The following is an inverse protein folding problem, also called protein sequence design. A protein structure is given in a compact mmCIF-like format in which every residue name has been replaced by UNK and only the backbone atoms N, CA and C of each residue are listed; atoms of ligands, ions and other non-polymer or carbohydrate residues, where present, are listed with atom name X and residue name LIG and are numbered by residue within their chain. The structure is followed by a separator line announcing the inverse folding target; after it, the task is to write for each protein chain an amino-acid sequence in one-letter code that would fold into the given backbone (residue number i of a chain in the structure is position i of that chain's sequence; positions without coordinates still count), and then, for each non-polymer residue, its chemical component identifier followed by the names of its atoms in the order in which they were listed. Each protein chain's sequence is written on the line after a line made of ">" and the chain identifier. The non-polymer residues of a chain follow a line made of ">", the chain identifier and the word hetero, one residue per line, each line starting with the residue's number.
data_IF_993817544332
#
_entry.id   IF_993817544332
#
_cell.length_a   1.000
_cell.length_b   1.000
_cell.length_c   1.000
_cell.angle_alpha   90.00
_cell.angle_beta   90.00
_cell.angle_gamma   90.00
#
_symmetry.space_group_name_H-M   'P 1'
#
loop_
_entity.id
_entity.type
_entity.pdbx_description
1 polymer ?
#
# COMPACT_ATOMS: atom_id res chain seq x y z
N UNK A 1 27.95 -12.77 -3.60
CA UNK A 1 27.02 -12.49 -3.43
C UNK A 1 27.09 -11.17 -2.79
N UNK A 2 26.79 -9.87 -3.31
CA UNK A 2 26.81 -8.58 -2.98
C UNK A 2 25.70 -7.95 -1.65
N UNK A 3 26.45 -8.10 -0.81
CA UNK A 3 25.48 -7.56 0.63
C UNK A 3 25.66 -6.00 0.02
N UNK A 4 24.53 -5.80 -0.39
CA UNK A 4 24.35 -3.82 -0.24
C UNK A 4 23.99 -3.50 1.20
N UNK A 5 24.33 -2.49 1.70
CA UNK A 5 24.12 -2.24 3.13
C UNK A 5 23.17 -1.65 2.87
N UNK A 6 22.07 -1.50 3.74
CA UNK A 6 20.47 -0.53 3.49
C UNK A 6 21.08 0.66 2.95
N UNK A 7 22.12 1.85 3.39
CA UNK A 7 22.44 2.92 3.12
C UNK A 7 22.66 2.60 1.55
N UNK A 8 23.08 2.14 0.71
CA UNK A 8 23.08 1.73 -0.49
C UNK A 8 22.64 1.73 -1.32
N UNK A 9 21.55 1.08 -0.48
CA UNK A 9 20.11 0.50 -1.22
C UNK A 9 19.08 1.52 -1.19
N UNK A 10 19.45 3.22 -0.15
CA UNK A 10 18.59 3.74 0.02
C UNK A 10 18.64 4.75 -1.51
N UNK A 11 20.81 5.24 -1.51
CA UNK A 11 20.77 5.87 -2.70
C UNK A 11 20.66 5.55 -3.75
N UNK A 12 20.90 4.08 -4.10
CA UNK A 12 20.19 3.87 -5.65
C UNK A 12 19.24 3.58 -5.64
N UNK A 13 18.01 3.75 -4.73
CA UNK A 13 16.23 4.36 -5.21
C UNK A 13 16.66 5.83 -5.38
N UNK A 14 16.66 6.74 -4.40
CA UNK A 14 16.83 7.87 -4.84
C UNK A 14 17.55 8.49 -5.87
N UNK A 15 18.46 7.95 -6.58
CA UNK A 15 18.94 8.33 -7.95
C UNK A 15 17.91 7.68 -9.09
N UNK A 16 17.42 6.57 -8.43
CA UNK A 16 16.25 5.91 -9.62
C UNK A 16 14.88 6.44 -10.19
N UNK A 17 14.81 7.62 -8.62
CA UNK A 17 13.72 8.49 -8.51
C UNK A 17 13.67 9.55 -9.29
N UNK A 18 15.36 10.01 -8.92
CA UNK A 18 15.59 11.49 -9.83
C UNK A 18 16.20 11.00 -10.91
N UNK A 19 16.77 10.13 -11.50
CA UNK A 19 17.46 10.13 -12.75
C UNK A 19 17.19 8.79 -13.53
N UNK A 20 15.93 8.48 -13.97
CA UNK A 20 15.59 7.03 -13.80
C UNK A 20 16.23 6.83 -15.22
N UNK A 21 17.05 5.56 -15.38
CA UNK A 21 17.48 5.13 -16.93
C UNK A 21 16.74 5.02 -17.84
N UNK A 22 17.29 5.27 -19.10
CA UNK A 22 16.00 5.57 -20.37
C UNK A 22 15.68 3.77 -20.45
N UNK A 23 16.33 2.94 -20.46
CA UNK A 23 15.91 1.13 -20.49
C UNK A 23 15.08 1.18 -19.46
N UNK A 24 14.52 1.72 -18.43
CA UNK A 24 13.64 1.55 -17.45
C UNK A 24 12.16 2.14 -18.38
N UNK A 25 12.21 3.57 -18.68
CA UNK A 25 11.04 3.85 -19.72
C UNK A 25 10.59 3.50 -20.48
N UNK A 26 11.49 2.86 -21.42
CA UNK A 26 11.17 2.02 -22.64
C UNK A 26 10.93 0.97 -22.46
N UNK A 27 11.24 -0.04 -21.72
CA UNK A 27 11.25 -1.65 -21.51
C UNK A 27 9.83 -1.33 -20.78
N UNK A 28 9.31 -2.24 -21.24
CA UNK A 28 7.41 -2.48 -19.63
C UNK A 28 7.78 -3.97 -18.74
N UNK A 29 8.70 -4.99 -19.38
CA UNK A 29 8.98 -5.96 -18.44
C UNK A 29 9.75 -5.48 -17.30
N UNK A 30 11.05 -4.69 -18.14
CA UNK A 30 11.81 -4.22 -16.84
C UNK A 30 11.03 -3.30 -16.19
N UNK A 31 10.25 -2.69 -16.51
CA UNK A 31 9.29 -1.66 -15.28
C UNK A 31 8.43 -2.81 -14.49
N UNK A 32 8.03 -3.95 -15.04
CA UNK A 32 7.00 -4.74 -14.25
C UNK A 32 7.51 -5.52 -13.14
N UNK A 33 9.00 -5.83 -13.66
CA UNK A 33 10.29 -6.85 -13.00
C UNK A 33 10.56 -5.76 -11.62
N UNK A 34 10.81 -4.74 -11.78
CA UNK A 34 11.07 -3.69 -10.68
C UNK A 34 9.78 -3.71 -10.21
N UNK A 35 8.57 -3.32 -10.46
CA UNK A 35 7.45 -3.23 -9.61
C UNK A 35 7.38 -4.68 -8.67
N UNK A 36 7.59 -5.89 -9.46
CA UNK A 36 7.28 -6.97 -8.08
C UNK A 36 8.30 -6.93 -7.76
N UNK A 37 9.83 -6.60 -7.70
CA UNK A 37 10.45 -6.40 -6.64
C UNK A 37 10.53 -5.25 -5.81
N UNK A 38 10.14 -4.08 -6.00
CA UNK A 38 9.62 -3.54 -4.73
C UNK A 38 8.31 -3.90 -3.84
N UNK A 39 7.49 -4.09 -4.50
CA UNK A 39 6.26 -5.22 -3.55
C UNK A 39 7.44 -6.53 -2.92
N UNK A 40 7.82 -6.68 -3.24
CA UNK A 40 8.86 -8.63 -2.75
C UNK A 40 9.47 -7.78 -1.77
N UNK A 41 10.24 -6.53 -1.71
CA UNK A 41 11.02 -6.00 -0.59
C UNK A 41 10.14 -5.36 0.69
N UNK A 42 8.70 -4.44 -0.11
CA UNK A 42 7.75 -4.01 0.77
C UNK A 42 6.92 -5.32 2.12
N UNK A 43 6.84 -6.16 1.33
CA UNK A 43 6.15 -7.55 2.30
C UNK A 43 7.39 -7.62 3.15
N UNK A 44 8.65 -7.72 2.87
CA UNK A 44 9.88 -8.39 3.46
C UNK A 44 9.86 -7.60 4.74
N UNK A 45 9.95 -6.26 4.18
CA UNK A 45 10.28 -4.93 5.45
C UNK A 45 8.92 -4.76 6.02
N UNK A 46 8.05 -5.68 5.91
CA UNK A 46 6.36 -5.41 6.50
C UNK A 46 6.49 -6.05 7.62
N UNK A 47 5.66 -5.61 9.50
CA UNK A 47 5.81 -5.91 10.51
C UNK A 47 4.80 -7.08 10.32
N UNK A 48 5.37 -8.07 11.33
CA UNK A 48 4.09 -9.54 11.19
C UNK A 48 2.87 -9.20 11.47
N UNK A 49 2.26 -7.52 12.35
CA UNK A 49 1.03 -6.92 12.69
C UNK A 49 0.74 -6.61 11.28
N UNK A 50 0.83 -5.98 10.69
CA UNK A 50 0.42 -5.15 9.80
C UNK A 50 0.31 -6.23 8.54
N UNK A 51 0.71 -7.19 8.32
CA UNK A 51 0.67 -8.19 7.61
C UNK A 51 -0.82 -9.35 8.10
N UNK A 52 -1.24 -9.14 9.60
CA UNK A 52 -2.06 -10.02 10.34
C UNK A 52 -3.49 -9.36 9.83
N UNK A 53 -3.28 -7.93 10.02
CA UNK A 53 -4.05 -6.77 10.34
C UNK A 53 -5.09 -6.99 8.64
N UNK A 54 -4.26 -6.70 7.29
CA UNK A 54 -4.86 -6.95 6.50
C UNK A 54 -5.47 -8.51 5.90
N UNK A 55 -4.89 -9.47 6.32
CA UNK A 55 -5.39 -10.85 6.44
C UNK A 55 -7.09 -10.67 7.20
N UNK A 56 -7.19 -10.50 8.44
CA UNK A 56 -7.71 -10.29 8.84
C UNK A 56 -9.20 -9.14 8.39
N UNK A 57 -8.96 -8.15 8.04
CA UNK A 57 -9.94 -7.44 6.89
C UNK A 57 -10.07 -8.14 6.35
N UNK A 58 -8.94 -8.79 5.00
CA UNK A 58 -9.52 -9.22 3.66
C UNK A 58 -10.40 -10.30 4.06
N UNK A 59 -10.57 -11.16 5.13
CA UNK A 59 -11.57 -12.04 5.91
C UNK A 59 -12.60 -11.38 6.15
N UNK A 60 -12.57 -10.30 6.70
CA UNK A 60 -13.83 -9.14 6.87
C UNK A 60 -15.12 -8.85 6.16
N UNK A 61 -14.26 -8.48 5.09
CA UNK A 61 -14.80 -7.60 3.48
C UNK A 61 -14.86 -8.70 2.20
N UNK A 62 -14.31 -10.33 2.83
CA UNK A 62 -14.32 -10.87 1.11
C UNK A 62 -13.53 -10.24 0.39
N UNK A 63 -12.57 -9.41 0.67
CA UNK A 63 -11.31 -8.74 -0.59
C UNK A 63 -10.32 -9.67 -0.86
N UNK A 64 -10.12 -9.21 -1.80
CA UNK A 64 -8.77 -9.86 -2.40
C UNK A 64 -7.49 -9.50 -1.42
N UNK A 65 -6.54 -9.83 -1.12
CA UNK A 65 -5.71 -9.32 -0.20
C UNK A 65 -4.73 -8.04 -0.69
N UNK A 66 -4.54 -8.40 -1.99
CA UNK A 66 -3.44 -7.62 -3.08
C UNK A 66 -4.00 -6.60 -3.54
N UNK A 67 -5.61 -6.39 -3.49
CA UNK A 67 -6.27 -5.70 -4.13
C UNK A 67 -6.56 -4.81 -2.90
N UNK A 68 -7.37 -4.97 -1.16
CA UNK A 68 -7.45 -4.40 -0.12
C UNK A 68 -5.52 -3.66 0.54
N UNK A 69 -4.46 -4.16 0.27
CA UNK A 69 -3.74 -3.52 0.53
C UNK A 69 -3.42 -2.75 -0.09
N UNK A 70 -3.66 -2.37 -1.84
CA UNK A 70 -3.46 -1.59 -2.73
C UNK A 70 -4.45 -0.33 -2.34
N UNK A 71 -5.78 -0.26 -1.43
CA UNK A 71 -7.07 0.19 -1.55
C UNK A 71 -6.09 1.18 -0.09
N UNK A 72 -5.92 0.39 1.39
CA UNK A 72 -5.37 0.78 2.44
C UNK A 72 -4.32 1.78 2.36
N UNK A 73 -3.21 1.68 1.21
CA UNK A 73 -2.27 2.65 0.76
C UNK A 73 -2.76 3.98 0.28
N UNK A 74 -3.31 3.52 -0.80
CA UNK A 74 -4.20 4.82 -1.40
C UNK A 74 -5.05 5.47 -0.36
N UNK A 75 -5.66 4.69 0.77
CA UNK A 75 -6.25 5.92 2.02
C UNK A 75 -5.40 6.17 2.67
N UNK A 76 -4.40 5.56 3.23
CA UNK A 76 -3.42 6.27 4.41
C UNK A 76 -2.75 7.67 3.36
N UNK A 77 -2.30 7.76 2.25
CA UNK A 77 -1.65 8.32 1.44
C UNK A 77 -2.54 9.56 1.52
N UNK A 78 -3.83 9.39 1.49
CA UNK A 78 -5.10 10.66 1.63
C UNK A 78 -5.06 11.15 2.91
N UNK A 79 -4.87 10.26 3.77
CA UNK A 79 -4.85 10.81 5.31
C UNK A 79 -6.34 10.34 5.17
N UNK A 80 -7.09 9.30 4.67
CA UNK A 80 -8.29 8.80 5.23
C UNK A 80 -8.30 7.95 6.80
N UNK A 81 -7.43 7.44 7.00
CA UNK A 81 -7.10 6.00 7.61
C UNK A 81 -5.45 6.57 8.10
N UNK A 82 -5.24 5.59 9.41
CA UNK A 82 -3.70 6.12 9.99
C UNK A 82 -3.58 4.50 9.92
N UNK A 83 -2.71 4.20 10.01
CA UNK A 83 -1.80 2.62 10.23
C UNK A 83 -1.18 2.98 11.47
N UNK A 84 -1.72 1.68 12.50
CA UNK A 84 -1.54 2.09 13.30
C UNK A 84 -0.65 0.86 13.95
N UNK A 85 -0.21 0.10 13.35
CA UNK A 85 0.77 -0.87 13.25
C UNK A 85 -0.03 -2.45 13.13
N UNK A 86 -1.01 -2.53 14.44
CA UNK A 86 -1.97 -3.89 14.05
C UNK A 86 -3.51 -3.22 13.42
N UNK A 87 -3.94 -2.08 13.81
CA UNK A 87 -4.94 -1.54 13.35
C UNK A 87 -4.69 -0.14 11.84
N UNK A 88 -5.83 -0.32 11.53
CA UNK A 88 -6.23 0.45 10.16
C UNK A 88 -7.32 2.13 11.19
N UNK A 89 -6.90 2.93 11.97
CA UNK A 89 -8.28 3.86 11.93
C UNK A 89 -8.51 4.88 10.99
N UNK A 90 -9.96 5.00 10.61
CA UNK A 90 -10.45 5.94 10.01
C UNK A 90 -10.26 7.14 10.72
N UNK A 91 -9.73 8.49 9.67
CA UNK A 91 -9.35 9.63 9.99
C UNK A 91 -11.12 10.45 10.69
N UNK A 92 -11.34 11.38 11.69
CA UNK A 92 -12.01 12.01 12.14
C UNK A 92 -12.74 12.72 10.70
N UNK A 93 -12.20 13.38 9.56
CA UNK A 93 -12.36 13.53 8.89
C UNK A 93 -13.08 12.91 7.91
N UNK A 94 -13.25 11.72 7.93
CA UNK A 94 -13.70 10.51 6.58
C UNK A 94 -14.62 9.88 7.91
N UNK A 95 -14.83 10.21 8.99
CA UNK A 95 -15.76 9.24 10.11
C UNK A 95 -17.16 9.14 9.52
N UNK A 96 -17.50 10.24 8.87
CA UNK A 96 -19.41 10.32 8.19
C UNK A 96 -19.64 9.55 7.25
N UNK A 97 -18.10 8.52 6.74
CA UNK A 97 -18.65 7.33 5.37
C UNK A 97 -18.32 5.64 6.32
N UNK A 98 -18.20 5.93 7.68
CA UNK A 98 -18.54 4.52 8.86
C UNK A 98 -20.38 5.08 9.20
N UNK A 99 -20.87 6.42 9.05
CA UNK A 99 -21.97 6.58 9.27
C UNK A 99 -23.13 5.73 8.58
N UNK A 100 -23.66 5.02 9.51
CA UNK A 100 -24.92 4.14 8.76
C UNK A 100 -26.12 4.91 8.66
N UNK A 101 -26.34 6.15 8.73
CA UNK A 101 -27.58 7.09 8.49
C UNK A 101 -27.25 7.78 6.78
N UNK A 102 -25.99 8.12 6.87
CA UNK A 102 -25.12 8.68 5.66
C UNK A 102 -25.32 7.40 4.47
N UNK A 103 -25.05 6.54 4.97
CA UNK A 103 -24.72 5.47 3.54
C UNK A 103 -26.52 4.81 3.59
N UNK A 104 -27.42 5.37 3.93
CA UNK A 104 -28.96 4.78 3.91
C UNK A 104 -29.78 5.42 2.91
N UNK A 105 -29.02 6.72 2.69
CA UNK A 105 -29.46 7.91 1.84
C UNK A 105 -29.78 7.71 0.61
N UNK A 106 -29.80 6.49 -0.49
CA UNK A 106 -29.68 6.42 -1.28
C UNK A 106 -30.31 5.27 -2.23
N UNK A 107 -31.05 4.18 -1.31
CA UNK A 107 -32.39 3.58 -2.07
C UNK A 107 -33.55 4.28 -1.85
N UNK A 108 -34.25 5.38 -2.25
CA UNK A 108 -35.31 5.11 -2.81
C UNK A 108 -35.65 5.70 -4.08
N UNK A 109 -36.05 4.11 -4.74
CA UNK A 109 -36.62 4.16 -6.42
C UNK A 109 -38.33 3.28 -6.31
#
# INVERSE_FOLDING_TARGET
>A
MTSRSPGSLLSALETLTSNPPASLLENHVLKTKLRLAARDLWLALETPADALARVVLSQGTEADVVLLARLLRILAAFGAIKENGQYYTLSPSYAIFADSTFTKGVVTW
#
